data_IF_603237807347
#
_entry.id   IF_603237807347
#
_cell.length_a   1.000
_cell.length_b   1.000
_cell.length_c   1.000
_cell.angle_alpha   90.00
_cell.angle_beta   90.00
_cell.angle_gamma   90.00
#
_symmetry.space_group_name_H-M   'P 1'
#
loop_
_entity.id
_entity.type
_entity.pdbx_description
1 polymer ?
#
# COMPACT_ATOMS: atom_id res chain seq x y z
N UNK A 1 -5.45 -4.97 29.83
CA UNK A 1 -6.73 -3.43 29.89
C UNK A 1 -7.11 -3.19 28.72
N UNK A 2 -8.76 -3.27 28.46
CA UNK A 2 -9.04 -2.38 27.74
C UNK A 2 -8.80 -1.21 27.05
N UNK A 3 -8.46 0.11 28.21
CA UNK A 3 -8.47 1.24 27.57
C UNK A 3 -7.12 1.13 27.04
N UNK A 4 -5.90 0.28 27.07
CA UNK A 4 -4.46 0.24 26.59
C UNK A 4 -4.61 -0.23 25.56
N UNK A 5 -5.69 -1.46 25.29
CA UNK A 5 -6.09 -2.00 23.98
C UNK A 5 -6.18 -1.07 22.62
N UNK A 6 -7.07 -0.31 23.53
CA UNK A 6 -7.70 0.47 22.17
C UNK A 6 -6.91 2.09 22.23
N UNK A 7 -6.13 2.11 22.92
CA UNK A 7 -4.78 3.03 22.34
C UNK A 7 -3.98 2.71 21.80
N UNK A 8 -3.73 2.01 21.67
CA UNK A 8 -2.66 1.04 20.77
C UNK A 8 -3.26 0.92 19.27
N UNK A 9 -2.30 1.33 18.51
CA UNK A 9 -2.31 0.88 17.03
C UNK A 9 -2.27 -0.51 16.38
N UNK A 10 -2.83 -0.58 15.34
CA UNK A 10 -2.68 -2.34 15.13
C UNK A 10 -0.79 -2.53 14.38
N UNK A 11 -0.31 -1.75 13.92
CA UNK A 11 1.12 -1.23 13.53
C UNK A 11 1.67 -1.42 14.94
N UNK A 12 1.79 -1.08 15.91
CA UNK A 12 2.55 -1.10 17.13
C UNK A 12 2.20 -2.42 18.02
N UNK A 13 1.13 -2.97 17.71
CA UNK A 13 0.33 -4.27 18.25
C UNK A 13 1.63 -5.45 17.91
N UNK A 14 1.25 -5.33 16.25
CA UNK A 14 2.34 -5.99 15.57
C UNK A 14 3.50 -5.87 15.66
N UNK A 15 4.37 -4.92 16.01
CA UNK A 15 5.42 -4.91 16.19
C UNK A 15 5.76 -4.17 14.43
N UNK A 16 5.28 -3.65 13.58
CA UNK A 16 5.36 -3.16 12.76
C UNK A 16 6.01 -1.96 12.54
N UNK A 17 5.87 -1.12 12.82
CA UNK A 17 6.04 -0.05 12.95
C UNK A 17 7.56 0.61 11.73
N UNK A 18 8.82 0.05 11.91
CA UNK A 18 9.82 -0.07 11.10
C UNK A 18 9.87 -0.66 9.65
N UNK A 19 8.77 -1.82 9.52
CA UNK A 19 8.87 -1.92 8.30
C UNK A 19 8.52 -1.27 7.60
N UNK A 20 9.50 -1.28 5.80
CA UNK A 20 9.13 -0.65 4.56
C UNK A 20 8.46 -1.75 3.85
N UNK A 21 8.37 -3.07 3.88
CA UNK A 21 7.37 -3.53 3.08
C UNK A 21 6.92 -4.76 3.45
N UNK A 22 5.82 -4.56 3.94
CA UNK A 22 4.85 -5.61 4.23
C UNK A 22 4.21 -6.35 3.38
N UNK A 23 4.16 -7.90 3.34
CA UNK A 23 3.20 -8.50 2.48
C UNK A 23 2.44 -9.60 3.36
N UNK A 24 1.26 -9.32 3.02
CA UNK A 24 0.18 -9.98 3.55
C UNK A 24 -0.32 -11.42 2.54
N UNK A 25 -0.02 -12.27 3.13
CA UNK A 25 -0.48 -14.05 2.23
C UNK A 25 -1.57 -14.90 3.37
N UNK A 26 -2.16 -15.68 2.61
CA UNK A 26 -2.91 -16.62 3.73
C UNK A 26 -4.33 -16.26 2.55
N UNK A 27 -5.44 -16.82 3.92
CA UNK A 27 -6.71 -17.22 3.55
C UNK A 27 -7.14 -16.15 3.77
N UNK A 28 -8.79 -15.55 3.68
CA UNK A 28 -9.17 -14.22 3.86
C UNK A 28 -9.04 -13.07 4.61
N UNK A 29 -9.83 -11.99 4.42
CA UNK A 29 -9.08 -11.10 5.18
C UNK A 29 -8.20 -9.84 4.88
N UNK A 30 -7.55 -10.44 4.00
CA UNK A 30 -6.08 -9.42 3.99
C UNK A 30 -6.39 -8.55 3.30
N UNK A 31 -7.01 -7.87 2.57
CA UNK A 31 -7.20 -6.82 2.04
C UNK A 31 -7.94 -5.66 2.96
N UNK A 32 -8.65 -6.51 4.04
CA UNK A 32 -9.20 -5.55 4.95
C UNK A 32 -7.94 -5.11 6.26
N UNK A 33 -7.30 -6.08 6.54
CA UNK A 33 -6.17 -5.73 7.23
C UNK A 33 -5.13 -4.69 6.68
N UNK A 34 -4.50 -5.38 5.59
CA UNK A 34 -3.72 -3.83 4.51
C UNK A 34 -4.50 -2.95 4.55
N UNK A 35 -5.78 -2.87 4.19
CA UNK A 35 -6.21 -1.17 4.14
C UNK A 35 -6.46 -0.77 5.29
N UNK A 36 -6.35 -1.19 6.57
CA UNK A 36 -6.61 -0.50 8.05
C UNK A 36 -5.48 -0.25 8.39
N UNK A 37 -4.07 -1.35 8.04
CA UNK A 37 -2.97 -0.56 8.62
C UNK A 37 -2.60 0.65 7.54
N UNK A 38 -3.00 0.49 6.19
CA UNK A 38 -2.72 1.51 5.59
C UNK A 38 -3.04 3.05 6.21
N UNK A 39 -4.35 3.04 6.56
CA UNK A 39 -5.24 4.14 6.73
C UNK A 39 -4.62 4.33 8.09
N UNK A 40 -3.89 3.50 9.22
CA UNK A 40 -3.34 3.36 10.42
C UNK A 40 -1.84 4.46 10.17
N UNK A 41 -1.14 4.12 9.26
CA UNK A 41 0.34 4.55 8.85
C UNK A 41 0.64 5.86 8.38
N UNK A 42 -1.34 6.30 7.56
CA UNK A 42 -0.93 7.64 6.85
C UNK A 42 -1.32 8.37 8.09
N UNK A 43 -2.21 8.17 8.57
CA UNK A 43 -3.08 9.31 9.64
C UNK A 43 -1.63 9.29 11.02
N UNK A 44 -0.66 8.44 10.63
CA UNK A 44 0.68 9.21 11.26
C UNK A 44 1.35 9.76 10.06
N UNK A 45 0.72 9.80 9.42
CA UNK A 45 2.03 11.33 8.44
C UNK A 45 3.10 9.95 7.78
N UNK A 46 2.60 8.31 7.57
CA UNK A 46 4.01 7.70 7.00
C UNK A 46 3.30 7.12 5.46
N UNK A 47 3.82 8.36 4.79
CA UNK A 47 3.50 7.87 3.34
C UNK A 47 3.46 5.98 3.11
N UNK A 48 2.25 5.81 2.47
CA UNK A 48 2.17 4.49 2.14
C UNK A 48 1.47 3.81 1.07
N UNK A 49 2.14 3.36 0.54
CA UNK A 49 1.40 2.74 -1.15
C UNK A 49 1.00 1.47 -0.57
N UNK A 50 -0.37 1.15 -1.19
CA UNK A 50 -1.14 -0.38 -1.09
C UNK A 50 -1.08 -0.84 -2.78
N UNK A 51 -0.19 -2.52 -2.55
CA UNK A 51 -0.31 -2.46 -4.11
C UNK A 51 -0.65 -4.54 -4.07
N UNK A 52 -0.34 -5.00 -5.07
CA UNK A 52 -0.24 -6.56 -5.11
C UNK A 52 0.52 -7.35 -5.79
N UNK A 53 0.50 -8.38 -5.84
CA UNK A 53 1.35 -9.31 -6.34
C UNK A 53 0.48 -10.25 -7.60
N UNK A 54 -0.41 -10.49 -7.06
CA UNK A 54 -1.65 -11.11 -7.79
C UNK A 54 -2.72 -9.83 -8.19
N UNK A 55 -3.98 -10.31 -7.30
CA UNK A 55 -4.50 -8.93 -7.63
C UNK A 55 -5.35 -8.61 -6.58
N UNK A 56 -6.41 -7.29 -6.94
CA UNK A 56 -7.18 -6.68 -5.77
C UNK A 56 -7.48 -5.86 -6.39
N UNK A 57 -9.20 -5.49 -5.81
CA UNK A 57 -9.71 -4.50 -6.64
C UNK A 57 -9.56 -3.36 -6.10
N UNK A 58 -9.63 -2.28 -7.17
CA UNK A 58 -9.22 -1.18 -6.65
C UNK A 58 -10.19 -0.27 -5.77
N UNK A 59 -9.38 0.16 -4.59
CA UNK A 59 -9.73 0.33 -3.84
C UNK A 59 -10.85 2.17 -4.29
N UNK A 60 -12.18 1.54 -3.70
CA UNK A 60 -13.10 2.94 -3.63
C UNK A 60 -12.68 3.88 -2.84
N UNK A 61 -12.03 3.87 -1.39
CA UNK A 61 -12.20 4.82 -0.54
C UNK A 61 -10.99 5.50 -0.79
N UNK A 62 -10.04 5.61 -1.57
CA UNK A 62 -9.47 6.50 -1.74
C UNK A 62 -9.86 7.53 -2.67
N UNK A 63 -9.28 8.84 -2.91
CA UNK A 63 -9.59 9.85 -4.05
C UNK A 63 -9.03 9.43 -5.52
N UNK A 64 -9.26 9.46 -6.72
CA UNK A 64 -8.97 9.29 -8.12
C UNK A 64 -7.68 9.39 -7.78
N UNK A 65 -6.91 10.17 -7.39
CA UNK A 65 -5.69 11.07 -7.97
C UNK A 65 -4.72 9.93 -6.88
N UNK A 66 -5.02 9.42 -5.81
CA UNK A 66 -4.51 8.57 -5.04
C UNK A 66 -4.58 7.38 -5.75
N UNK A 67 -5.09 7.07 -6.63
CA UNK A 67 -4.94 5.72 -7.70
C UNK A 67 -3.88 5.41 -8.40
N UNK A 68 -2.75 4.93 -8.53
CA UNK A 68 -1.63 5.09 -9.55
C UNK A 68 -2.16 3.74 -10.33
N UNK A 69 -2.64 3.86 -11.77
CA UNK A 69 -2.46 2.57 -12.84
C UNK A 69 -1.43 2.85 -13.49
N UNK A 70 -0.63 3.03 -13.55
CA UNK A 70 0.91 3.01 -14.62
C UNK A 70 2.03 2.35 -13.48
N UNK A 71 3.40 2.02 -14.35
CA UNK A 71 4.43 1.62 -13.88
C UNK A 71 5.34 2.94 -13.90
N UNK A 72 5.04 4.43 -13.17
CA UNK A 72 5.83 5.14 -12.99
C UNK A 72 6.01 6.04 -11.71
N UNK A 73 6.97 5.56 -11.64
CA UNK A 73 7.67 6.32 -10.19
C UNK A 73 7.73 7.58 -9.62
N UNK A 74 7.73 8.32 -11.05
CA UNK A 74 7.60 9.55 -10.87
C UNK A 74 6.22 10.03 -10.42
N UNK A 75 5.12 9.63 -10.97
CA UNK A 75 3.77 9.73 -10.20
C UNK A 75 3.63 9.20 -8.97
N UNK A 76 4.28 7.93 -8.96
CA UNK A 76 4.05 7.94 -7.27
C UNK A 76 4.83 9.27 -6.17
N UNK A 77 6.07 9.33 -6.75
CA UNK A 77 6.91 10.66 -5.75
C UNK A 77 5.62 11.73 -5.96
N UNK A 78 5.65 12.19 -7.57
CA UNK A 78 4.50 13.46 -7.35
C UNK A 78 3.42 13.23 -6.08
N UNK A 79 2.57 12.04 -6.24
CA UNK A 79 1.13 11.84 -5.05
C UNK A 79 2.07 12.98 -4.08
N UNK A 80 2.85 12.12 -3.36
CA UNK A 80 3.43 12.10 -2.06
C UNK A 80 4.58 13.37 -1.49
N UNK A 81 5.32 14.18 -3.01
CA UNK A 81 5.75 15.39 -2.23
C UNK A 81 4.62 16.06 -2.25
N UNK A 82 3.36 16.68 -3.33
CA UNK A 82 2.66 17.84 -3.20
C UNK A 82 1.27 17.24 -2.82
N UNK A 83 1.46 16.54 -1.50
CA UNK A 83 -0.31 16.73 -1.07
C UNK A 83 -0.53 17.74 0.43
N UNK A 84 -1.29 18.04 0.02
CA UNK A 84 -2.02 19.04 0.78
C UNK A 84 -2.50 18.42 2.67
N UNK A 85 -2.32 19.14 3.35
CA UNK A 85 -2.44 18.50 4.52
C UNK A 85 -3.31 17.82 5.08
N UNK A 86 -4.41 17.99 4.50
CA UNK A 86 -5.78 17.36 4.93
C UNK A 86 -5.58 15.96 3.96
N UNK A 87 -4.99 15.60 3.02
CA UNK A 87 -5.16 14.40 2.30
C UNK A 87 -4.01 13.59 2.85
N UNK A 88 -4.81 11.76 3.14
CA UNK A 88 -4.32 11.77 3.94
C UNK A 88 -2.74 10.88 3.08
N UNK A 89 -1.26 10.47 3.53
CA UNK A 89 -0.81 10.08 2.23
C UNK A 89 -0.76 8.88 2.15
N UNK A 90 -1.92 8.56 1.56
CA UNK A 90 -2.03 6.91 1.05
C UNK A 90 -2.58 6.49 -0.28
N UNK A 91 -1.75 5.79 -0.41
CA UNK A 91 -1.86 5.46 -2.46
C UNK A 91 -2.18 4.22 -2.73
N UNK A 92 -2.38 3.70 -4.05
CA UNK A 92 -2.18 2.06 -4.40
C UNK A 92 -1.88 2.11 -5.46
N UNK A 93 -1.45 1.13 -6.30
CA UNK A 93 -0.91 1.20 -7.00
C UNK A 93 -1.76 -0.59 -7.68
N UNK A 94 -1.99 -0.36 -8.87
CA UNK A 94 -2.40 -1.25 -9.26
C UNK A 94 -2.47 -1.13 -11.03
N UNK A 95 -2.21 -2.26 -11.93
CA UNK A 95 -2.73 -2.22 -13.26
C UNK A 95 -3.92 -2.80 -13.74
N UNK A 96 -4.88 -2.03 -14.22
CA UNK A 96 -5.96 -2.22 -14.91
C UNK A 96 -6.67 -3.32 -15.53
N UNK A 97 -6.84 -4.64 -15.11
CA UNK A 97 -7.06 -5.29 -16.05
C UNK A 97 -8.57 -5.99 -16.74
N UNK A 98 -9.49 -5.90 -15.61
CA UNK A 98 -11.50 -5.38 -16.26
C UNK A 98 -12.38 -4.98 -14.96
N UNK A 99 -13.07 -4.85 -15.69
CA UNK A 99 -14.40 -4.27 -14.81
C UNK A 99 -15.00 -5.72 -14.52
N UNK A 100 -15.72 -5.55 -13.06
CA UNK A 100 -16.59 -6.74 -12.48
C UNK A 100 -17.82 -5.61 -12.67
N UNK A 101 -19.07 -5.84 -12.69
CA UNK A 101 -20.18 -4.56 -11.46
C UNK A 101 -19.45 -3.78 -11.24
N UNK A 102 -19.18 -2.50 -12.30
CA UNK A 102 -18.83 -1.36 -11.80
C UNK A 102 -17.32 -1.19 -11.41
N UNK A 103 -16.75 -2.43 -10.77
CA UNK A 103 -15.52 -2.42 -10.20
C UNK A 103 -14.64 -2.66 -11.03
N UNK A 104 -13.41 -1.99 -11.03
CA UNK A 104 -11.94 -2.29 -11.73
C UNK A 104 -11.14 -3.01 -10.52
N UNK A 105 -11.11 -4.23 -11.50
CA UNK A 105 -9.92 -5.45 -10.75
C UNK A 105 -8.99 -4.93 -11.35
N UNK A 106 -7.69 -5.00 -10.70
CA UNK A 106 -6.07 -4.55 -10.57
C UNK A 106 -5.48 -5.59 -10.80
N UNK A 107 -4.56 -5.89 -11.43
CA UNK A 107 -3.34 -7.28 -11.34
C UNK A 107 -2.39 -6.14 -11.02
N UNK A 108 -1.16 -7.39 -10.92
CA UNK A 108 0.21 -7.06 -10.06
C UNK A 108 0.76 -6.05 -11.21
N UNK A 109 1.76 -5.27 -10.90
CA UNK A 109 2.51 -4.17 -11.58
C UNK A 109 3.68 -5.69 -12.27
N UNK A 110 4.67 -5.53 -13.05
CA UNK A 110 5.65 -6.00 -13.41
C UNK A 110 6.91 -6.23 -12.36
N UNK A 111 6.80 -8.23 -12.37
CA UNK A 111 8.16 -7.85 -11.65
C UNK A 111 9.05 -6.77 -11.57
N UNK A 112 10.16 -6.75 -12.58
CA UNK A 112 11.02 -5.55 -13.02
C UNK A 112 10.31 -4.40 -12.08
N UNK A 113 9.25 -3.56 -12.21
CA UNK A 113 8.54 -2.61 -11.72
C UNK A 113 8.84 -2.64 -9.95
N UNK A 114 8.06 -3.83 -9.73
CA UNK A 114 8.54 -4.36 -8.43
C UNK A 114 9.33 -4.39 -7.99
N UNK A 115 10.61 -4.45 -8.43
CA UNK A 115 11.94 -4.25 -8.07
C UNK A 115 12.54 -3.11 -7.79
N UNK A 116 12.28 -2.35 -8.85
CA UNK A 116 12.52 -0.69 -8.83
C UNK A 116 11.88 0.04 -7.64
N UNK A 117 10.25 -0.29 -7.03
CA UNK A 117 9.62 0.38 -6.53
C UNK A 117 10.51 0.02 -4.57
N UNK A 118 10.90 -1.49 -4.67
CA UNK A 118 11.54 -1.75 -3.86
C UNK A 118 12.63 -1.36 -3.20
N UNK A 119 13.32 -1.09 -4.52
CA UNK A 119 14.63 -0.18 -4.25
C UNK A 119 14.62 0.83 -3.89
N UNK A 120 13.56 1.73 -4.35
CA UNK A 120 13.05 3.08 -3.99
C UNK A 120 12.62 3.40 -2.63
N UNK A 121 11.63 2.43 -2.39
CA UNK A 121 11.60 2.69 -0.56
C UNK A 121 12.35 2.90 -0.02
N UNK A 122 13.69 1.64 -0.13
CA UNK A 122 14.76 1.57 0.56
C UNK A 122 15.94 2.57 0.20
N UNK A 123 16.15 3.17 -0.80
CA UNK A 123 17.15 4.05 -1.10
C UNK A 123 17.33 5.82 -0.83
N UNK A 124 15.97 5.93 -1.72
CA UNK A 124 15.68 6.99 -2.18
C UNK A 124 14.86 8.04 -0.81
N UNK A 125 14.72 7.35 -0.16
CA UNK A 125 13.70 7.71 0.67
C UNK A 125 13.64 9.37 1.77
N UNK A 126 13.57 10.00 0.61
CA UNK A 126 13.32 11.34 1.58
C UNK A 126 11.91 11.59 1.68
N UNK A 127 11.13 10.01 1.44
CA UNK A 127 10.11 10.29 1.60
C UNK A 127 9.36 8.85 2.87
N UNK A 128 10.27 7.79 2.92
CA UNK A 128 10.28 6.76 3.85
C UNK A 128 9.04 5.99 3.48
N UNK A 129 8.74 5.64 2.14
CA UNK A 129 7.35 4.92 1.69
C UNK A 129 7.54 3.47 2.55
N UNK A 130 6.34 3.25 2.87
CA UNK A 130 5.68 1.60 3.11
C UNK A 130 5.29 1.32 2.22
N UNK A 131 5.31 0.03 2.04
CA UNK A 131 4.86 -0.61 0.95
C UNK A 131 4.10 -1.70 1.59
N UNK A 132 2.82 -1.90 1.26
CA UNK A 132 1.59 -2.65 1.96
C UNK A 132 1.27 -3.65 0.99
N UNK A 133 1.73 -4.91 0.75
CA UNK A 133 1.80 -5.71 -0.53
C UNK A 133 1.06 -7.19 -0.44
N UNK A 134 -0.73 -7.15 -1.22
CA UNK A 134 -1.38 -8.40 -0.86
C UNK A 134 -0.60 -9.92 -2.03
N UNK A 135 -0.19 -11.22 -1.18
CA UNK A 135 0.44 -11.48 -1.81
C UNK A 135 -0.24 -12.93 -1.75
N UNK A 136 -0.11 -14.18 -2.43
CA UNK A 136 -0.43 -15.81 -2.34
C UNK A 136 0.75 -16.12 -1.49
N UNK A 137 1.67 -15.82 -1.32
CA UNK A 137 2.67 -16.57 -0.77
C UNK A 137 4.04 -17.10 -1.31
N UNK A 138 3.67 -17.24 -2.67
CA UNK A 138 4.29 -17.87 -3.42
C UNK A 138 5.30 -17.00 -4.64
N UNK A 139 4.51 -15.29 -4.65
CA UNK A 139 4.77 -14.80 -5.10
C UNK A 139 5.33 -13.40 -4.30
N UNK A 140 6.59 -13.07 -4.09
CA UNK A 140 6.84 -12.42 -3.04
C UNK A 140 7.76 -11.19 -3.74
N UNK A 141 7.86 -9.81 -2.78
CA UNK A 141 8.66 -8.77 -3.24
C UNK A 141 9.81 -8.89 -3.46
N UNK A 142 10.56 -9.05 -4.25
CA UNK A 142 12.12 -8.71 -4.16
C UNK A 142 12.16 -7.97 -2.51
N UNK A 143 13.14 -8.23 -2.14
CA UNK A 143 13.87 -7.43 -1.11
C UNK A 143 15.28 -7.83 -0.72
#
# INVERSE_FOLDING_TARGET
MKKNFFNHNLSSLLGLTDSHILTFVGGGGKTSLMDTLGIEFAKQRIPTLLTTTTHIMKPDFLPSKACIEEENLGQITSFFTNLEEDILPLAALGIPEKKIYNKVKWKSPSINFMKKLSLFSRKYSNISLRILCEGDGSKRLPI
#
